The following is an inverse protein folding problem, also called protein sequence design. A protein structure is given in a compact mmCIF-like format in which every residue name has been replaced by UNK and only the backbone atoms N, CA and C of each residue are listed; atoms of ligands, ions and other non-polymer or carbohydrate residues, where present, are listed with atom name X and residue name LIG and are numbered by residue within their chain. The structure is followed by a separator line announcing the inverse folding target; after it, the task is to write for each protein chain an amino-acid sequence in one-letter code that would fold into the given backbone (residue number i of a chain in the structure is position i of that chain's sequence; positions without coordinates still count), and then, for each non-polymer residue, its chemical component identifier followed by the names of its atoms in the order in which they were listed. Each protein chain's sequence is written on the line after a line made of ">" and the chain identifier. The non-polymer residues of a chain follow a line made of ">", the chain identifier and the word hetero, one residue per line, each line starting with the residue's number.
data_IF_889095694166
#
_entry.id   IF_889095694166
#
_cell.length_a   1.000
_cell.length_b   1.000
_cell.length_c   1.000
_cell.angle_alpha   90.00
_cell.angle_beta   90.00
_cell.angle_gamma   90.00
#
_symmetry.space_group_name_H-M   'P 1'
#
loop_
_entity.id
_entity.type
_entity.pdbx_description
1 polymer ?
#
# COMPACT_ATOMS: atom_id res chain seq x y z
N UNK A 1 62.95 17.71 -51.61
CA UNK A 1 62.91 17.64 -50.32
C UNK A 1 61.45 17.54 -50.00
N UNK A 2 60.62 17.06 -49.98
CA UNK A 2 59.03 17.49 -49.34
C UNK A 2 58.50 16.27 -48.57
N UNK A 3 59.20 16.44 -47.84
CA UNK A 3 59.24 14.80 -46.95
C UNK A 3 57.66 15.44 -46.05
N UNK A 4 57.52 16.64 -45.65
CA UNK A 4 56.25 17.15 -44.65
C UNK A 4 54.82 16.53 -45.26
N UNK A 5 54.86 16.83 -46.28
CA UNK A 5 53.24 16.78 -47.05
C UNK A 5 52.39 15.62 -46.97
N UNK A 6 53.16 13.80 -46.96
CA UNK A 6 51.96 13.38 -46.76
C UNK A 6 51.58 12.13 -45.39
N UNK A 7 52.81 12.99 -44.36
CA UNK A 7 52.69 12.45 -42.51
C UNK A 7 51.66 13.02 -42.12
N UNK A 8 50.93 14.30 -42.64
CA UNK A 8 49.62 15.34 -42.71
C UNK A 8 48.34 14.23 -43.05
N UNK A 9 48.64 13.93 -44.29
CA UNK A 9 47.62 13.24 -45.01
C UNK A 9 47.24 12.05 -44.07
N UNK A 10 48.12 11.27 -43.61
CA UNK A 10 48.17 9.84 -43.18
C UNK A 10 47.70 10.55 -41.71
N UNK A 11 48.09 11.14 -41.37
CA UNK A 11 47.23 11.62 -39.50
C UNK A 11 45.65 11.71 -39.94
N UNK A 12 45.35 12.54 -41.50
CA UNK A 12 43.68 12.91 -41.39
C UNK A 12 43.02 11.78 -41.67
N UNK A 13 43.61 10.78 -42.48
CA UNK A 13 43.07 9.62 -42.85
C UNK A 13 42.83 8.80 -42.04
N UNK A 14 43.72 8.66 -41.04
CA UNK A 14 44.01 7.61 -39.80
C UNK A 14 42.70 8.60 -38.71
N UNK A 15 42.42 9.68 -38.85
CA UNK A 15 41.56 10.14 -37.77
C UNK A 15 40.12 10.06 -38.44
N UNK A 16 39.83 10.13 -39.60
CA UNK A 16 38.97 9.39 -40.26
C UNK A 16 38.26 8.42 -39.67
N UNK A 17 39.21 7.45 -40.21
CA UNK A 17 38.92 5.88 -40.02
C UNK A 17 38.57 5.70 -38.45
N UNK A 18 39.08 6.38 -37.57
CA UNK A 18 38.57 6.14 -36.08
C UNK A 18 37.32 6.92 -35.68
N UNK A 19 37.29 7.83 -36.31
CA UNK A 19 35.72 8.67 -36.07
C UNK A 19 34.60 7.66 -36.15
N UNK A 20 34.38 7.00 -36.78
CA UNK A 20 33.43 5.73 -36.68
C UNK A 20 33.16 4.99 -35.37
N UNK A 21 34.34 4.21 -34.69
CA UNK A 21 34.37 3.07 -34.09
C UNK A 21 34.16 3.87 -33.03
N UNK A 22 34.69 5.31 -32.91
CA UNK A 22 34.86 5.86 -31.29
C UNK A 22 33.27 6.49 -31.26
N UNK A 23 32.63 6.54 -32.14
CA UNK A 23 31.22 6.78 -32.03
C UNK A 23 30.15 5.84 -31.68
N UNK A 24 30.65 4.99 -32.10
CA UNK A 24 30.01 3.80 -32.14
C UNK A 24 30.04 3.22 -30.90
N UNK A 25 31.52 3.35 -30.47
CA UNK A 25 31.64 2.64 -28.67
C UNK A 25 31.09 3.86 -28.10
N UNK A 26 30.79 4.93 -28.15
CA UNK A 26 30.04 6.13 -27.56
C UNK A 26 28.58 5.78 -27.21
N UNK A 27 28.07 4.96 -28.54
CA UNK A 27 27.00 5.02 -28.36
C UNK A 27 26.72 3.49 -27.65
N UNK A 28 27.48 2.53 -27.49
CA UNK A 28 26.86 1.64 -26.97
C UNK A 28 27.41 1.79 -25.51
N UNK A 29 28.42 2.90 -24.94
CA UNK A 29 28.47 3.25 -23.56
C UNK A 29 27.18 4.20 -22.96
N UNK A 30 26.62 4.82 -24.08
CA UNK A 30 25.00 5.82 -23.60
C UNK A 30 23.93 4.37 -23.57
N UNK A 31 23.61 3.99 -24.46
CA UNK A 31 23.34 2.20 -24.30
C UNK A 31 22.71 1.37 -23.28
N UNK A 32 24.21 1.26 -22.29
CA UNK A 32 24.39 0.56 -21.08
C UNK A 32 24.37 1.41 -20.06
N UNK A 33 24.57 2.83 -20.31
CA UNK A 33 24.33 3.68 -19.02
C UNK A 33 22.65 3.79 -18.98
N UNK A 34 21.96 4.37 -19.66
CA UNK A 34 20.22 4.03 -20.23
C UNK A 34 19.74 2.49 -19.95
N UNK A 35 20.38 1.66 -20.15
CA UNK A 35 19.57 0.28 -19.60
C UNK A 35 20.11 0.49 -18.04
N UNK A 36 20.54 0.27 -17.41
CA UNK A 36 21.04 0.94 -15.86
C UNK A 36 20.14 1.78 -15.10
N UNK A 37 19.75 2.79 -16.13
CA UNK A 37 18.84 3.80 -15.50
C UNK A 37 17.62 3.50 -15.05
N UNK A 38 17.06 2.74 -16.66
CA UNK A 38 15.74 2.51 -16.72
C UNK A 38 15.56 1.20 -15.37
N UNK A 39 16.40 0.16 -15.28
CA UNK A 39 16.22 -1.10 -14.37
C UNK A 39 16.15 -0.48 -13.32
N UNK A 40 16.88 0.66 -12.42
CA UNK A 40 17.09 1.24 -11.08
C UNK A 40 15.45 1.96 -11.05
N UNK A 41 15.06 2.91 -12.13
CA UNK A 41 13.72 3.26 -11.84
C UNK A 41 12.80 2.39 -12.23
N UNK A 42 12.82 1.66 -12.71
CA UNK A 42 11.25 0.08 -12.62
C UNK A 42 11.37 -0.26 -11.37
N UNK A 43 12.77 -0.40 -10.71
CA UNK A 43 12.93 -0.79 -9.18
C UNK A 43 12.06 0.20 -8.22
N UNK A 44 12.23 1.12 -8.09
CA UNK A 44 11.79 2.39 -7.48
C UNK A 44 10.54 2.47 -7.50
N UNK A 45 10.02 2.58 -8.71
CA UNK A 45 8.57 2.54 -9.20
C UNK A 45 7.76 1.40 -8.44
N UNK A 46 8.31 0.70 -8.42
CA UNK A 46 7.98 -1.00 -8.16
C UNK A 46 7.66 -0.86 -6.11
N UNK A 47 8.65 0.03 -5.58
CA UNK A 47 8.53 -0.09 -4.15
C UNK A 47 7.30 1.36 -3.93
N UNK A 48 7.70 1.98 -4.89
CA UNK A 48 6.43 3.01 -4.81
C UNK A 48 5.10 3.30 -4.64
N UNK A 49 4.99 2.06 -5.34
CA UNK A 49 3.62 1.16 -5.53
C UNK A 49 3.42 0.33 -4.23
N UNK A 50 4.31 -0.56 -4.05
CA UNK A 50 4.37 -1.24 -2.76
C UNK A 50 4.42 -0.75 -1.60
N UNK A 51 4.34 0.93 -1.64
CA UNK A 51 4.63 1.68 0.07
C UNK A 51 2.93 2.23 -0.10
N UNK A 52 2.55 3.09 -1.20
CA UNK A 52 1.34 3.24 -1.43
C UNK A 52 0.04 2.23 -1.19
N UNK A 53 0.13 1.07 -1.29
CA UNK A 53 -0.74 0.04 -0.55
C UNK A 53 -0.77 0.03 0.62
N UNK A 54 0.25 -0.36 1.37
CA UNK A 54 0.86 -0.34 2.55
C UNK A 54 -0.03 0.84 3.39
N UNK A 55 0.73 1.93 2.61
CA UNK A 55 -0.05 3.43 3.32
C UNK A 55 -1.45 3.23 3.52
N UNK A 56 -2.46 2.75 2.18
CA UNK A 56 -3.73 3.06 2.38
C UNK A 56 -4.40 1.78 3.18
N UNK A 57 -3.67 0.71 3.35
CA UNK A 57 -4.26 -0.34 4.09
C UNK A 57 -4.24 0.15 5.59
N UNK A 58 -2.51 1.16 5.94
CA UNK A 58 -2.85 1.19 7.66
C UNK A 58 -3.75 2.44 7.82
N UNK A 59 -3.80 3.08 6.49
CA UNK A 59 -4.92 4.49 6.83
C UNK A 59 -6.20 3.86 6.94
N UNK A 60 -6.78 3.23 6.44
CA UNK A 60 -8.09 2.55 6.43
C UNK A 60 -8.16 2.07 7.79
N UNK A 61 -7.10 0.97 8.01
CA UNK A 61 -7.56 0.60 9.97
C UNK A 61 -7.00 1.48 10.46
N UNK A 62 -6.16 2.35 10.44
CA UNK A 62 -6.37 3.72 11.83
C UNK A 62 -8.02 4.07 11.68
N UNK A 63 -8.55 4.39 10.64
CA UNK A 63 -9.71 4.94 10.55
C UNK A 63 -10.98 4.42 11.09
N UNK A 64 -10.62 3.23 10.47
CA UNK A 64 -11.49 2.08 11.33
C UNK A 64 -11.52 1.87 13.07
N UNK A 65 -10.29 2.03 12.91
CA UNK A 65 -9.72 1.66 15.07
C UNK A 65 -10.14 2.74 15.51
N UNK A 66 -10.22 4.33 14.87
CA UNK A 66 -10.92 5.13 15.25
C UNK A 66 -12.21 5.18 16.04
N UNK A 67 -12.61 4.49 14.82
CA UNK A 67 -14.56 4.40 15.06
C UNK A 67 -14.63 3.74 16.00
N UNK A 68 -14.16 2.30 16.32
CA UNK A 68 -14.23 1.29 17.21
C UNK A 68 -13.89 1.87 18.35
N UNK A 69 -12.76 2.85 18.80
CA UNK A 69 -12.10 3.29 19.82
C UNK A 69 -13.15 4.59 20.40
N UNK A 70 -13.51 5.05 19.21
CA UNK A 70 -14.75 6.35 19.75
C UNK A 70 -16.01 5.50 20.32
N UNK A 71 -16.57 4.12 20.22
CA UNK A 71 -17.30 3.37 20.80
C UNK A 71 -17.25 2.60 21.90
N UNK A 72 -15.39 2.54 22.60
CA UNK A 72 -15.47 1.91 23.69
C UNK A 72 -15.34 2.92 24.86
N UNK A 73 -15.84 4.27 24.89
CA UNK A 73 -15.54 4.71 26.10
C UNK A 73 -16.38 4.34 27.27
N UNK A 74 -16.07 4.96 28.28
CA UNK A 74 -15.64 4.32 29.65
C UNK A 74 -17.01 4.91 29.90
N UNK A 75 -17.52 5.78 29.99
CA UNK A 75 -18.24 7.15 30.61
C UNK A 75 -18.98 6.95 29.76
N UNK A 76 -19.46 7.21 28.44
CA UNK A 76 -20.75 7.38 27.69
C UNK A 76 -21.91 6.18 27.61
N UNK A 77 -21.34 4.65 27.85
CA UNK A 77 -21.93 3.39 27.64
C UNK A 77 -23.02 3.82 28.78
N UNK A 78 -22.75 3.96 30.41
CA UNK A 78 -23.63 3.72 31.43
C UNK A 78 -24.10 5.06 32.09
N UNK A 79 -23.84 6.22 31.49
CA UNK A 79 -24.69 7.50 31.42
C UNK A 79 -25.60 7.64 30.52
N UNK A 80 -25.16 8.02 29.30
CA UNK A 80 -26.11 8.35 28.24
C UNK A 80 -26.72 7.54 27.64
N UNK A 81 -28.28 8.12 27.39
CA UNK A 81 -28.82 6.42 27.03
C UNK A 81 -28.90 7.05 25.16
N UNK A 82 -27.98 7.33 24.61
CA UNK A 82 -27.05 7.69 23.58
C UNK A 82 -26.67 6.60 22.39
N UNK A 83 -27.49 4.95 22.33
CA UNK A 83 -26.95 4.45 21.56
C UNK A 83 -27.04 4.66 19.95
N UNK A 84 -27.26 6.14 19.59
CA UNK A 84 -27.92 6.76 18.29
C UNK A 84 -26.69 7.65 17.76
N UNK A 85 -25.89 7.58 17.79
CA UNK A 85 -24.53 8.26 17.09
C UNK A 85 -24.43 7.16 16.26
N UNK A 86 -25.06 7.93 14.58
CA UNK A 86 -24.82 7.07 13.56
C UNK A 86 -23.04 7.02 13.42
N UNK A 87 -23.01 5.77 12.78
CA UNK A 87 -21.71 5.88 12.15
C UNK A 87 -21.01 6.93 11.55
N UNK A 88 -19.93 7.48 12.13
CA UNK A 88 -19.36 8.39 11.30
C UNK A 88 -18.46 7.53 9.86
N UNK A 89 -19.37 8.00 8.79
CA UNK A 89 -18.81 7.03 7.53
C UNK A 89 -17.43 7.65 7.46
N UNK A 90 -16.63 6.42 7.10
CA UNK A 90 -14.97 6.08 6.65
C UNK A 90 -14.89 7.13 5.70
N UNK A 91 -13.95 8.26 5.85
CA UNK A 91 -13.97 9.22 4.71
C UNK A 91 -13.53 8.11 3.30
N UNK A 92 -14.47 8.68 1.97
CA UNK A 92 -15.44 7.94 0.82
C UNK A 92 -13.53 8.08 0.04
N UNK A 93 -12.57 9.18 0.12
CA UNK A 93 -11.17 9.08 -0.65
C UNK A 93 -10.81 7.79 0.19
N UNK A 94 -10.45 7.47 1.65
CA UNK A 94 -9.41 6.62 2.01
C UNK A 94 -10.08 5.09 1.77
N UNK A 95 -11.16 5.01 1.69
CA UNK A 95 -12.00 3.39 1.06
C UNK A 95 -11.86 3.34 -0.51
N UNK A 96 -11.90 4.52 -1.65
CA UNK A 96 -11.83 4.42 -2.57
C UNK A 96 -10.25 3.96 -2.86
N UNK A 97 -9.08 4.93 -1.93
CA UNK A 97 -7.43 4.29 -1.93
C UNK A 97 -7.30 2.81 -1.85
N UNK A 98 -7.85 2.89 -0.59
CA UNK A 98 -7.75 1.21 -0.24
C UNK A 98 -8.14 -0.05 -1.47
N UNK A 99 -9.43 0.56 -2.05
CA UNK A 99 -10.41 -0.49 -2.88
C UNK A 99 -9.09 -0.63 -4.42
N UNK A 100 -8.93 0.22 -4.65
CA UNK A 100 -8.17 0.61 -6.28
C UNK A 100 -6.52 -0.15 -5.77
N UNK A 101 -6.14 0.21 -4.43
CA UNK A 101 -4.97 -0.41 -3.82
C UNK A 101 -5.02 -1.68 -3.77
N UNK A 102 -5.98 -2.04 -3.48
CA UNK A 102 -6.21 -3.82 -3.28
C UNK A 102 -5.89 -4.41 -4.42
N UNK A 103 -6.83 -4.07 -5.42
CA UNK A 103 -6.30 -4.74 -7.08
C UNK A 103 -5.34 -4.85 -7.27
N UNK A 104 -4.18 -3.53 -6.88
CA UNK A 104 -2.66 -3.99 -7.36
C UNK A 104 -2.21 -4.88 -6.79
N UNK A 105 -3.05 -5.01 -5.28
CA UNK A 105 -1.71 -5.79 -4.00
C UNK A 105 -2.18 -7.20 -4.81
N UNK A 106 -2.49 -7.52 -5.55
CA UNK A 106 -2.56 -8.77 -6.13
C UNK A 106 -1.35 -9.16 -7.07
N UNK A 107 -0.78 -7.90 -8.17
CA UNK A 107 0.26 -7.89 -8.29
C UNK A 107 1.50 -7.72 -7.89
N UNK A 108 1.59 -7.32 -6.77
CA UNK A 108 2.60 -6.45 -6.17
C UNK A 108 3.42 -7.13 -4.86
N UNK A 109 2.00 -8.03 -4.35
CA UNK A 109 2.04 -9.05 -3.53
C UNK A 109 1.95 -10.18 -3.51
N UNK A 110 2.54 -11.18 -2.56
CA UNK A 110 1.87 -12.66 -2.47
C UNK A 110 0.39 -12.62 -1.96
N UNK A 111 -0.21 -13.61 -1.94
CA UNK A 111 -1.63 -14.85 -1.62
C UNK A 111 -1.83 -14.04 -0.16
N UNK A 112 -0.76 -13.92 0.79
CA UNK A 112 -0.72 -13.61 2.32
C UNK A 112 -1.11 -12.17 2.31
N UNK A 113 -0.71 -11.00 1.87
CA UNK A 113 -0.65 -9.91 2.05
C UNK A 113 -2.83 -9.76 1.15
N UNK A 114 -2.51 -9.76 0.32
CA UNK A 114 -3.88 -9.89 -0.47
C UNK A 114 -5.10 -10.42 0.06
N UNK A 115 -4.90 -11.55 0.73
CA UNK A 115 -6.13 -12.40 1.48
C UNK A 115 -6.09 -11.88 2.92
N UNK A 116 -5.13 -10.78 3.13
CA UNK A 116 -4.81 -10.49 4.82
C UNK A 116 -6.08 -9.06 4.37
N UNK A 117 -5.89 -8.13 3.52
CA UNK A 117 -6.26 -6.97 2.86
C UNK A 117 -8.16 -7.47 2.74
N UNK A 118 -8.40 -8.15 1.93
CA UNK A 118 -9.90 -9.10 1.91
C UNK A 118 -10.37 -9.23 3.10
N UNK A 119 -9.53 -9.70 3.78
CA UNK A 119 -9.85 -10.17 5.39
C UNK A 119 -10.53 -9.02 5.97
N UNK A 120 -9.72 -7.63 6.14
CA UNK A 120 -10.20 -6.63 6.46
C UNK A 120 -11.09 -5.44 6.00
N UNK A 121 -11.18 -6.00 5.14
CA UNK A 121 -12.44 -5.55 4.07
C UNK A 121 -14.11 -5.87 4.55
N UNK A 122 -13.31 -7.26 4.75
CA UNK A 122 -14.97 -8.27 5.10
C UNK A 122 -15.02 -7.53 6.54
N UNK A 123 -13.93 -7.72 7.21
CA UNK A 123 -14.01 -7.43 8.91
C UNK A 123 -15.00 -6.02 8.69
N UNK A 124 -14.49 -4.88 8.24
CA UNK A 124 -15.16 -3.37 8.37
C UNK A 124 -16.31 -3.64 8.12
N UNK A 125 -16.76 -4.63 6.62
CA UNK A 125 -18.37 -4.55 6.22
C UNK A 125 -19.32 -5.51 7.03
N UNK A 126 -18.86 -6.01 7.86
CA UNK A 126 -19.11 -6.65 8.92
C UNK A 126 -20.08 -6.23 10.35
N UNK A 127 -18.16 -5.03 10.38
CA UNK A 127 -18.25 -4.49 11.96
C UNK A 127 -20.28 -2.88 11.41
N UNK A 128 -19.77 -2.40 10.26
CA UNK A 128 -20.86 -1.47 9.59
C UNK A 128 -22.04 -2.26 9.49
N UNK A 129 -22.19 -3.45 8.89
CA UNK A 129 -23.59 -4.05 8.87
C UNK A 129 -24.05 -4.24 10.40
N UNK A 130 -23.05 -5.12 10.99
CA UNK A 130 -23.96 -5.26 12.49
C UNK A 130 -24.26 -4.22 13.53
N UNK A 131 -23.54 -3.09 13.49
CA UNK A 131 -23.67 -2.05 13.94
C UNK A 131 -24.77 -0.77 13.29
N UNK A 132 -25.38 -1.08 12.38
CA UNK A 132 -26.62 -0.18 11.85
C UNK A 132 -27.62 -0.90 11.94
N UNK A 133 -27.22 -2.55 12.19
CA UNK A 133 -28.30 -3.14 12.59
C UNK A 133 -28.71 -3.19 14.40
N UNK A 134 -27.40 -2.96 14.99
CA UNK A 134 -27.98 -2.54 16.27
C UNK A 134 -28.65 -0.95 16.68
N UNK A 135 -28.43 0.02 15.55
CA UNK A 135 -28.89 1.42 15.25
C UNK A 135 -30.41 1.64 15.55
N UNK A 136 -31.14 0.02 14.26
CA UNK A 136 -32.16 0.03 14.14
C UNK A 136 -33.09 -0.33 15.21
N UNK A 137 -32.77 -1.05 16.62
CA UNK A 137 -33.32 -1.32 17.22
C UNK A 137 -33.70 -0.57 18.60
N UNK A 138 -34.42 -0.68 18.81
CA UNK A 138 -35.17 0.47 20.25
C UNK A 138 -34.08 -0.35 21.64
N UNK A 139 -34.58 1.08 22.65
CA UNK A 139 -33.78 0.79 23.75
C UNK A 139 -34.12 -0.37 24.42
N UNK A 140 -35.25 -0.60 24.57
CA UNK A 140 -36.32 -1.77 24.91
C UNK A 140 -35.85 -3.49 24.42
N UNK A 141 -35.40 -3.05 22.78
CA UNK A 141 -34.93 -4.62 22.51
C UNK A 141 -33.49 -4.85 23.20
N UNK A 142 -32.94 -4.11 23.69
CA UNK A 142 -31.43 -4.01 23.71
C UNK A 142 -31.15 -5.30 24.86
N UNK A 143 -32.34 -6.02 25.57
CA UNK A 143 -32.07 -6.70 26.75
C UNK A 143 -32.46 -8.14 26.11
N UNK A 144 -32.58 -8.14 24.64
CA UNK A 144 -33.14 -9.73 24.27
C UNK A 144 -31.61 -9.98 24.21
N UNK A 145 -32.06 -11.47 23.66
CA UNK A 145 -30.75 -12.71 23.50
C UNK A 145 -30.09 -12.59 22.02
N UNK A 146 -30.71 -12.01 21.19
CA UNK A 146 -30.21 -11.87 20.00
C UNK A 146 -29.79 -10.42 19.64
N UNK A 147 -29.97 -10.02 20.69
CA UNK A 147 -28.89 -8.47 20.88
C UNK A 147 -27.90 -8.61 21.23
N UNK A 148 -28.12 -9.25 22.46
CA UNK A 148 -26.65 -9.63 23.38
C UNK A 148 -25.89 -10.80 22.31
N UNK A 149 -26.08 -11.60 21.40
CA UNK A 149 -25.23 -12.10 20.14
C UNK A 149 -24.76 -11.19 19.38
N UNK A 150 -25.66 -10.30 18.50
CA UNK A 150 -25.02 -9.01 17.77
C UNK A 150 -24.06 -8.15 19.08
N UNK A 151 -23.95 -7.76 20.42
CA UNK A 151 -22.93 -7.45 20.38
C UNK A 151 -21.36 -8.23 20.75
N UNK A 152 -21.87 -9.70 21.08
CA UNK A 152 -20.77 -10.30 21.01
C UNK A 152 -19.82 -10.68 19.96
N UNK A 153 -20.78 -10.69 18.43
CA UNK A 153 -20.14 -10.91 17.53
C UNK A 153 -19.63 -9.49 16.76
N UNK A 154 -20.01 -8.39 16.83
CA UNK A 154 -19.44 -7.07 16.73
C UNK A 154 -18.02 -7.19 17.70
N UNK A 155 -18.10 -7.54 19.51
CA UNK A 155 -16.74 -7.49 19.93
C UNK A 155 -16.14 -8.49 19.16
N UNK A 156 -16.38 -9.80 18.48
CA UNK A 156 -15.32 -10.07 18.49
C UNK A 156 -14.95 -9.92 17.17
N UNK A 157 -15.33 -9.06 16.32
CA UNK A 157 -14.69 -8.65 15.09
C UNK A 157 -13.94 -7.67 15.44
N UNK A 158 -14.44 -6.56 16.32
CA UNK A 158 -13.68 -5.25 16.84
C UNK A 158 -12.33 -5.60 17.42
N UNK A 159 -11.65 -6.66 18.09
CA UNK A 159 -10.82 -7.53 18.32
C UNK A 159 -10.15 -8.16 17.07
N UNK A 160 -10.76 -8.91 15.98
CA UNK A 160 -9.80 -8.83 15.02
C UNK A 160 -9.12 -8.04 14.47
N UNK A 161 -10.22 -7.07 14.43
CA UNK A 161 -9.06 -5.54 13.79
C UNK A 161 -8.66 -4.97 14.42
N UNK A 162 -8.22 -4.92 15.45
CA UNK A 162 -7.46 -4.39 16.67
C UNK A 162 -6.19 -5.40 16.52
N UNK A 163 -6.40 -7.08 15.90
CA UNK A 163 -5.26 -7.55 16.00
C UNK A 163 -5.06 -7.36 14.47
N UNK A 164 -5.09 -6.93 13.72
CA UNK A 164 -4.97 -7.02 12.41
C UNK A 164 -3.74 -5.68 11.61
N UNK A 165 -3.43 -4.50 12.65
CA UNK A 165 -2.32 -3.54 12.61
C UNK A 165 -1.16 -4.52 12.58
N UNK A 166 -0.78 -5.60 13.59
CA UNK A 166 0.12 -5.92 13.66
C UNK A 166 0.19 -7.35 12.76
N UNK A 167 -0.63 -8.11 12.14
CA UNK A 167 -0.50 -8.53 10.82
C UNK A 167 0.02 -8.11 9.85
N UNK A 168 -0.71 -6.74 9.31
CA UNK A 168 -0.30 -5.99 8.37
C UNK A 168 0.97 -5.49 8.36
N UNK A 169 1.52 -5.11 9.42
CA UNK A 169 3.18 -4.97 9.81
C UNK A 169 3.60 -5.81 9.42
N UNK A 170 3.64 -6.83 9.95
CA UNK A 170 4.65 -8.21 9.89
C UNK A 170 4.52 -8.61 8.40
N UNK A 171 3.42 -8.90 7.88
CA UNK A 171 2.93 -9.10 6.15
C UNK A 171 3.62 -8.11 5.63
N UNK A 172 3.59 -7.16 5.52
CA UNK A 172 4.44 -5.91 4.28
C UNK A 172 5.74 -5.81 4.81
N UNK A 173 5.91 -6.40 5.67
CA UNK A 173 7.31 -5.99 6.53
C UNK A 173 8.77 -6.92 5.48
N UNK A 174 8.20 -8.00 5.34
CA UNK A 174 8.64 -8.48 3.85
C UNK A 174 9.20 -8.29 2.93
N UNK A 175 8.20 -7.66 2.53
CA UNK A 175 7.83 -6.85 1.39
C UNK A 175 9.05 -5.30 1.26
N UNK A 176 8.48 -4.57 2.54
CA UNK A 176 9.34 -3.44 2.38
C UNK A 176 10.35 -3.47 3.70
N UNK A 177 10.95 -4.59 3.87
CA UNK A 177 12.24 -4.52 4.14
C UNK A 177 12.95 -4.29 2.64
N UNK A 178 13.49 -3.12 3.10
CA UNK A 178 14.93 -2.80 1.89
C UNK A 178 15.83 -3.77 1.83
N UNK A 179 15.77 -4.71 0.56
CA UNK A 179 17.50 -4.87 0.73
C UNK A 179 18.40 -3.96 1.17
N UNK A 180 19.51 -4.67 2.21
CA UNK A 180 20.30 -3.86 2.34
C UNK A 180 20.90 -4.10 1.25
N UNK A 181 21.38 -2.94 0.00
CA UNK A 181 21.75 -3.27 -0.67
C UNK A 181 23.45 -3.24 -0.36
N UNK A 182 23.63 -4.41 -0.51
CA UNK A 182 25.20 -4.96 -0.26
C UNK A 182 25.98 -4.66 -1.05
N UNK A 183 26.82 -3.37 -0.77
CA UNK A 183 27.76 -2.56 -1.72
C UNK A 183 28.64 -3.86 -2.45
#
# INVERSE_FOLDING_TARGET
>A
MSITGDSMVDVIEFMKATLGPAVAALGVAVAVAQWRTGTIKLRLDSYDRRLRVYKATIGLLDCVLAEVRWRRGPAYRQKSNCFHKPYEDIPADVLAEFDDCLLEASFLFGREVTSLMYAIRSDMELIRREATALERKSPFDLSDAVTLNDMASLRAVERKIGNARGRVESAFGRYLRFQKFRK
#
